data_IF_368841213242
#
_entry.id   IF_368841213242
#
_cell.length_a   1.000
_cell.length_b   1.000
_cell.length_c   1.000
_cell.angle_alpha   90.00
_cell.angle_beta   90.00
_cell.angle_gamma   90.00
#
_symmetry.space_group_name_H-M   'P 1'
#
loop_
_entity.id
_entity.type
_entity.pdbx_description
1 polymer ?
#
# COMPACT_ATOMS: atom_id res chain seq x y z
N UNK A 1 44.93 -13.91 -4.72
CA UNK A 1 42.98 -14.16 -5.16
C UNK A 1 43.24 -13.97 -6.55
N UNK A 2 42.63 -14.52 -7.78
CA UNK A 2 42.36 -14.18 -9.45
C UNK A 2 41.56 -13.36 -9.88
N UNK A 3 42.44 -12.46 -10.78
CA UNK A 3 41.22 -11.25 -11.04
C UNK A 3 39.64 -11.84 -11.37
N UNK A 4 39.83 -12.50 -12.22
CA UNK A 4 38.28 -13.78 -12.15
C UNK A 4 37.80 -13.89 -10.67
N UNK A 5 38.21 -14.25 -9.49
CA UNK A 5 37.51 -14.39 -8.27
C UNK A 5 37.00 -12.71 -7.66
N UNK A 6 38.24 -11.60 -7.95
CA UNK A 6 37.46 -10.08 -7.43
C UNK A 6 36.67 -9.97 -8.65
N UNK A 7 36.38 -9.96 -9.52
CA UNK A 7 35.18 -9.70 -10.58
C UNK A 7 33.78 -10.37 -9.90
N UNK A 8 34.16 -11.56 -10.03
CA UNK A 8 32.79 -12.49 -9.30
C UNK A 8 32.24 -11.76 -8.10
N UNK A 9 33.41 -11.40 -7.08
CA UNK A 9 33.11 -10.95 -5.58
C UNK A 9 32.59 -10.08 -5.69
N UNK A 10 32.40 -8.48 -6.32
CA UNK A 10 32.32 -7.64 -7.01
C UNK A 10 30.63 -7.59 -6.88
N UNK A 11 30.45 -8.66 -8.15
CA UNK A 11 29.07 -8.85 -8.95
C UNK A 11 27.98 -9.49 -8.14
N UNK A 12 28.61 -10.85 -7.00
CA UNK A 12 27.72 -11.52 -6.09
C UNK A 12 27.04 -10.06 -4.67
N UNK A 13 28.49 -9.19 -4.53
CA UNK A 13 28.51 -7.75 -3.59
C UNK A 13 27.46 -7.07 -4.55
N UNK A 14 27.17 -6.56 -5.51
CA UNK A 14 26.10 -5.93 -6.15
C UNK A 14 24.75 -6.42 -6.09
N UNK A 15 24.74 -7.63 -5.98
CA UNK A 15 23.76 -8.02 -6.12
C UNK A 15 22.88 -8.19 -4.98
N UNK A 16 23.73 -8.51 -3.99
CA UNK A 16 23.44 -8.62 -2.49
C UNK A 16 23.13 -7.52 -2.01
N UNK A 17 23.54 -5.84 -2.47
CA UNK A 17 23.21 -4.43 -1.93
C UNK A 17 21.92 -4.13 -2.53
N UNK A 18 21.70 -4.76 -3.79
CA UNK A 18 20.71 -4.30 -4.59
C UNK A 18 19.03 -4.97 -3.84
N UNK A 19 19.30 -6.21 -3.32
CA UNK A 19 18.70 -6.63 -2.81
C UNK A 19 18.20 -6.54 -1.20
N UNK A 20 19.33 -5.80 -0.74
CA UNK A 20 19.05 -5.55 0.68
C UNK A 20 18.29 -4.07 0.52
N UNK A 21 18.73 -3.46 -0.34
CA UNK A 21 17.95 -1.68 -0.55
C UNK A 21 16.25 -2.37 -1.26
N UNK A 22 16.12 -3.10 -1.82
CA UNK A 22 14.67 -3.48 -1.84
C UNK A 22 13.74 -4.11 -0.56
N UNK A 23 14.77 -4.61 0.10
CA UNK A 23 14.23 -5.32 1.65
C UNK A 23 13.86 -3.96 2.31
N UNK A 24 14.73 -3.17 2.20
CA UNK A 24 14.56 -2.23 3.17
C UNK A 24 13.87 -1.15 2.50
N UNK A 25 13.46 -1.06 1.63
CA UNK A 25 12.26 0.24 0.91
C UNK A 25 11.02 -0.59 1.14
N UNK A 26 11.02 -1.77 0.63
CA UNK A 26 9.70 -2.15 1.25
C UNK A 26 9.17 -2.40 2.81
N UNK A 27 10.28 -2.82 3.61
CA UNK A 27 10.39 -2.35 4.82
C UNK A 27 9.68 -1.16 5.64
N UNK A 28 9.95 -0.16 5.05
CA UNK A 28 9.90 1.36 5.48
C UNK A 28 8.34 1.77 4.71
N UNK A 29 8.37 1.66 3.30
CA UNK A 29 6.69 1.54 2.92
C UNK A 29 5.64 1.00 3.98
N UNK A 30 5.90 -0.03 4.47
CA UNK A 30 5.02 -0.32 5.05
C UNK A 30 4.90 -0.44 6.36
N UNK A 31 5.97 0.11 7.06
CA UNK A 31 6.14 0.81 8.47
C UNK A 31 5.22 2.01 7.89
N UNK A 32 5.45 3.17 7.32
CA UNK A 32 5.04 4.54 6.92
C UNK A 32 3.23 3.97 7.02
N UNK A 33 3.06 3.35 5.93
CA UNK A 33 1.43 2.90 6.03
C UNK A 33 1.05 2.47 7.24
N UNK A 34 1.47 1.48 7.92
CA UNK A 34 0.87 1.15 9.41
C UNK A 34 0.80 2.70 10.14
N UNK A 35 1.99 3.29 10.44
CA UNK A 35 1.94 4.22 10.95
C UNK A 35 0.91 5.56 10.77
N UNK A 36 0.36 4.89 9.53
CA UNK A 36 -0.86 6.23 8.77
C UNK A 36 -1.51 5.78 9.16
N UNK A 37 -2.34 4.53 8.86
CA UNK A 37 -3.10 3.60 9.67
C UNK A 37 -3.90 3.79 10.98
N UNK A 38 -2.75 3.57 11.48
CA UNK A 38 -2.59 3.63 13.32
C UNK A 38 -2.86 4.98 13.57
N UNK A 39 -2.64 6.14 12.91
CA UNK A 39 -3.28 7.55 13.17
C UNK A 39 -4.25 8.06 12.47
N UNK A 40 -5.00 7.29 11.60
CA UNK A 40 -5.54 8.14 10.69
C UNK A 40 -6.85 8.90 11.47
N UNK A 41 -7.58 9.87 11.11
CA UNK A 41 -8.46 10.49 11.62
C UNK A 41 -10.02 9.52 11.87
N UNK A 42 -10.93 9.63 12.44
CA UNK A 42 -11.95 8.61 12.83
C UNK A 42 -13.01 9.06 11.52
N UNK A 43 -13.12 9.99 11.00
CA UNK A 43 -14.45 9.51 10.17
C UNK A 43 -13.83 8.89 8.88
N UNK A 44 -12.14 9.09 8.20
CA UNK A 44 -11.36 8.32 7.41
C UNK A 44 -11.09 6.81 8.13
N UNK A 45 -11.19 6.43 8.71
CA UNK A 45 -10.98 5.24 10.04
C UNK A 45 -12.53 4.45 9.15
N UNK A 46 -13.13 4.97 9.52
CA UNK A 46 -14.86 4.50 9.65
C UNK A 46 -14.51 4.36 7.86
N UNK A 47 -14.33 5.32 6.89
CA UNK A 47 -14.48 4.71 5.57
C UNK A 47 -13.55 3.81 5.30
N UNK A 48 -12.41 3.97 5.62
CA UNK A 48 -11.57 2.70 5.23
C UNK A 48 -11.92 1.40 5.56
N UNK A 49 -12.72 1.42 6.96
CA UNK A 49 -13.20 -0.11 7.55
C UNK A 49 -14.23 -0.22 6.64
N UNK A 50 -15.27 0.49 5.85
CA UNK A 50 -16.36 -0.08 4.97
C UNK A 50 -15.60 -0.51 3.54
N UNK A 51 -14.41 0.25 3.29
CA UNK A 51 -13.71 -0.20 2.11
C UNK A 51 -13.19 -1.71 2.22
N UNK A 52 -12.48 -1.78 3.36
CA UNK A 52 -11.76 -3.61 4.00
C UNK A 52 -12.53 -4.05 4.21
N UNK A 53 -13.75 -4.23 4.84
CA UNK A 53 -14.91 -5.21 4.46
C UNK A 53 -16.08 -5.36 3.90
N UNK A 54 -16.03 -4.43 2.94
CA UNK A 54 -17.60 -4.45 2.27
C UNK A 54 -16.58 -4.58 0.91
N UNK A 55 -15.48 -3.99 0.45
CA UNK A 55 -15.09 -3.96 -0.91
C UNK A 55 -13.70 -4.68 -0.90
N UNK A 56 -13.21 -5.45 -0.57
CA UNK A 56 -11.71 -6.23 -0.14
C UNK A 56 -11.47 -6.34 -1.66
N UNK A 57 -12.12 -6.88 -2.46
CA UNK A 57 -11.83 -7.48 -4.08
C UNK A 57 -12.87 -6.76 -5.19
N UNK A 58 -13.67 -5.25 -4.20
CA UNK A 58 -14.72 -5.19 -5.32
C UNK A 58 -13.93 -3.83 -5.76
N UNK A 59 -14.76 -3.67 -6.95
CA UNK A 59 -14.61 -1.71 -7.38
C UNK A 59 -15.47 -0.61 -6.33
N UNK A 60 -15.03 0.17 -6.11
CA UNK A 60 -15.88 1.33 -5.48
C UNK A 60 -15.36 2.23 -6.05
N UNK A 61 -15.91 3.42 -6.73
CA UNK A 61 -16.14 4.64 -7.03
C UNK A 61 -15.68 5.54 -5.55
N UNK A 62 -14.60 6.43 -5.99
CA UNK A 62 -14.27 7.47 -4.84
C UNK A 62 -14.27 8.91 -5.52
N UNK A 63 -14.68 9.97 -5.46
CA UNK A 63 -14.45 11.38 -5.67
C UNK A 63 -13.20 11.77 -5.67
N UNK A 64 -12.89 12.12 -7.36
CA UNK A 64 -11.51 12.27 -7.61
C UNK A 64 -10.47 13.22 -6.76
N UNK A 65 -11.55 14.62 -6.46
CA UNK A 65 -11.20 15.84 -5.70
C UNK A 65 -10.93 15.98 -4.49
N UNK A 66 -11.32 14.61 -3.73
CA UNK A 66 -12.03 14.54 -2.02
C UNK A 66 -10.07 14.60 -2.00
N UNK A 67 -9.70 15.23 -0.18
CA UNK A 67 -8.26 14.87 -0.34
C UNK A 67 -8.30 13.13 0.37
N UNK A 68 -8.98 13.11 1.13
CA UNK A 68 -8.54 11.21 1.33
C UNK A 68 -8.13 10.78 -0.07
N UNK A 69 -8.80 10.68 -0.84
CA UNK A 69 -9.36 10.29 -2.51
C UNK A 69 -7.24 10.01 -3.02
N UNK A 70 -7.02 11.49 -2.93
CA UNK A 70 -5.67 11.49 -3.38
C UNK A 70 -4.94 11.12 -2.47
N UNK A 71 -4.68 11.13 -1.16
CA UNK A 71 -4.13 10.82 0.27
C UNK A 71 -3.74 9.37 -0.21
N UNK A 72 -4.77 8.80 -0.33
CA UNK A 72 -4.48 7.05 -0.05
C UNK A 72 -4.21 6.40 -1.45
N UNK A 73 -4.41 7.34 -2.67
CA UNK A 73 -3.76 6.70 -4.14
C UNK A 73 -2.44 7.19 -3.77
N UNK A 74 -1.92 8.17 -3.49
CA UNK A 74 -0.19 8.71 -3.05
C UNK A 74 0.33 7.61 -1.71
N UNK A 75 -0.39 7.27 -0.82
CA UNK A 75 -0.17 6.35 0.07
C UNK A 75 0.13 4.65 -0.40
N UNK A 76 -0.65 4.86 -1.50
CA UNK A 76 -1.21 3.33 -2.23
C UNK A 76 -2.10 2.22 -1.59
N UNK A 77 -2.75 3.19 -0.33
CA UNK A 77 -3.85 2.60 0.64
C UNK A 77 -4.95 1.85 -0.87
N UNK A 78 -5.28 2.33 -2.19
CA UNK A 78 -6.33 2.38 -3.15
C UNK A 78 -5.35 2.23 -4.40
N UNK A 79 -5.89 1.68 -5.48
CA UNK A 79 -5.23 1.36 -6.60
C UNK A 79 -6.57 2.28 -7.78
N UNK A 80 -6.06 3.34 -8.33
CA UNK A 80 -6.88 3.55 -9.78
C UNK A 80 -6.75 2.55 -10.61
N UNK A 81 -8.34 1.90 -10.95
CA UNK A 81 -8.53 1.06 -12.37
C UNK A 81 -8.58 2.09 -13.43
N UNK A 82 -9.87 2.61 -13.40
CA UNK A 82 -10.82 3.74 -14.51
C UNK A 82 -10.99 4.97 -14.25
N UNK A 83 -11.49 5.08 -15.29
CA UNK A 83 -12.70 6.74 -14.85
C UNK A 83 -14.11 6.02 -14.72
N UNK A 84 -14.61 6.42 -14.18
CA UNK A 84 -15.92 5.94 -13.51
C UNK A 84 -16.36 6.79 -14.93
N UNK A 85 -17.07 5.86 -15.85
CA UNK A 85 -17.99 6.33 -17.35
C UNK A 85 -19.32 6.82 -16.96
N UNK A 86 -19.68 6.57 -15.72
CA UNK A 86 -21.09 7.28 -15.60
C UNK A 86 -20.80 8.48 -14.74
N UNK A 87 -20.06 8.71 -13.85
CA UNK A 87 -19.63 10.27 -13.04
C UNK A 87 -17.85 10.82 -13.84
N UNK A 88 -17.97 11.51 -14.10
CA UNK A 88 -16.80 12.36 -14.32
C UNK A 88 -15.77 12.88 -13.18
N UNK A 89 -15.99 12.64 -12.05
CA UNK A 89 -15.95 13.33 -10.87
C UNK A 89 -15.31 12.41 -9.93
N UNK A 90 -15.49 11.10 -10.55
CA UNK A 90 -14.95 9.63 -9.39
C UNK A 90 -14.18 9.04 -10.15
N UNK A 91 -12.95 8.25 -10.00
CA UNK A 91 -12.85 7.46 -10.21
C UNK A 91 -12.77 5.90 -9.81
N UNK A 92 -12.80 5.16 -10.73
CA UNK A 92 -13.23 3.30 -9.98
C UNK A 92 -11.88 3.00 -9.33
N UNK A 93 -11.98 2.74 -8.13
CA UNK A 93 -10.69 2.71 -7.64
C UNK A 93 -11.10 0.36 -6.79
N UNK A 94 -10.04 0.35 -6.27
CA UNK A 94 -9.42 -1.11 -5.41
C UNK A 94 -8.60 -0.94 -4.48
N UNK A 95 -9.15 -1.32 -3.54
CA UNK A 95 -8.29 -1.87 -2.39
C UNK A 95 -6.85 -2.39 -2.42
N UNK A 96 -5.82 -1.55 -2.28
CA UNK A 96 -4.36 -2.74 -2.22
C UNK A 96 -4.14 -3.86 -2.04
N UNK A 97 -4.23 -4.86 -2.11
CA UNK A 97 -4.03 -6.19 -1.51
C UNK A 97 -3.10 -6.19 -0.90
N UNK A 98 -2.18 -5.39 -0.74
CA UNK A 98 -0.62 -5.23 0.38
C UNK A 98 -0.76 -4.83 1.65
N UNK A 99 -1.94 -4.06 1.19
CA UNK A 99 -2.61 -3.13 2.48
C UNK A 99 -3.32 -4.25 3.33
N UNK A 100 -4.57 -4.91 2.24
CA UNK A 100 -5.93 -6.00 2.99
C UNK A 100 -4.64 -6.92 3.96
N UNK A 101 -3.83 -7.35 3.67
CA UNK A 101 -2.40 -8.12 4.20
C UNK A 101 -1.87 -7.45 5.08
N UNK A 102 -1.38 -6.23 4.89
CA UNK A 102 -0.88 -5.55 6.31
C UNK A 102 -2.06 -5.31 7.36
N UNK A 103 -3.23 -5.24 7.13
CA UNK A 103 -4.30 -5.14 7.86
C UNK A 103 -4.41 -6.27 9.01
N UNK A 104 -4.41 -7.39 7.87
CA UNK A 104 -4.62 -9.08 8.08
C UNK A 104 -4.24 -9.57 9.10
N UNK A 105 -2.55 -9.20 9.14
CA UNK A 105 -1.53 -9.63 9.92
C UNK A 105 -1.34 -9.23 10.90
N UNK A 106 -0.94 -7.76 10.91
CA UNK A 106 -0.76 -7.00 12.02
C UNK A 106 -2.18 -7.13 13.18
N UNK A 107 -1.95 -7.80 14.27
CA UNK A 107 -2.92 -8.04 15.18
C UNK A 107 -3.83 -6.35 15.52
N UNK A 108 -3.08 -5.26 15.77
CA UNK A 108 -3.66 -3.96 16.20
C UNK A 108 -4.62 -3.11 14.86
N UNK A 109 -4.14 -3.74 13.60
CA UNK A 109 -4.85 -2.96 12.63
C UNK A 109 -6.21 -3.48 12.33
N UNK A 110 -5.88 -5.20 12.32
CA UNK A 110 -6.86 -6.11 12.69
C UNK A 110 -7.76 -5.47 13.39
N UNK A 111 -7.99 -5.20 14.96
CA UNK A 111 -8.93 -5.13 15.60
C UNK A 111 -9.43 -3.86 15.04
N UNK A 112 -8.86 -2.74 14.93
CA UNK A 112 -8.87 -1.25 14.32
C UNK A 112 -10.22 -1.52 13.11
N UNK A 113 -9.97 -2.65 11.80
CA UNK A 113 -10.92 -2.49 11.04
C UNK A 113 -10.99 -3.66 10.58
N UNK A 114 -11.06 -4.47 10.88
CA UNK A 114 -12.01 -6.27 10.74
C UNK A 114 -12.69 -6.89 11.66
N UNK A 115 -12.39 -6.27 13.18
CA UNK A 115 -12.95 -6.26 14.32
C UNK A 115 -14.15 -5.40 14.82
#
# INVERSE_FOLDING_TARGET
MNCVTLILLFFLFGLFVSVLMNFLYNFFEKKNIKKYLLKIKNFEKDLLKSVVNEYKDRNFPLTKEHFITKKWLQLGIVIKLEENKKNSLQFICVLNKKIFNLIQKDLFLRKIYLG
#
